data_IF_539490498153
#
_entry.id   IF_539490498153
#
_cell.length_a   1.000
_cell.length_b   1.000
_cell.length_c   1.000
_cell.angle_alpha   90.00
_cell.angle_beta   90.00
_cell.angle_gamma   90.00
#
_symmetry.space_group_name_H-M   'P 1'
#
loop_
_entity.id
_entity.type
_entity.pdbx_description
1 polymer ?
#
# COMPACT_ATOMS: atom_id res chain seq x y z
N UNK A 1 19.37 -5.96 -39.33
CA UNK A 1 18.61 -6.18 -39.02
C UNK A 1 18.30 -6.80 -37.73
N UNK A 2 17.13 -5.51 -37.06
CA UNK A 2 16.93 -5.53 -35.69
C UNK A 2 16.79 -6.37 -34.90
N UNK A 3 17.40 -6.28 -33.15
CA UNK A 3 17.41 -7.56 -32.67
C UNK A 3 15.67 -6.73 -31.90
N UNK A 4 14.92 -7.95 -31.97
CA UNK A 4 13.88 -8.21 -31.30
C UNK A 4 14.11 -8.25 -30.26
N UNK A 5 14.35 -7.47 -29.01
CA UNK A 5 13.95 -7.26 -27.86
C UNK A 5 12.38 -7.70 -27.78
N UNK A 6 12.34 -9.01 -27.35
CA UNK A 6 11.09 -9.64 -27.07
C UNK A 6 10.39 -8.64 -25.40
N UNK A 7 9.66 -7.57 -26.00
CA UNK A 7 9.12 -7.21 -24.81
C UNK A 7 7.81 -8.02 -24.39
N UNK A 8 8.26 -9.16 -23.35
CA UNK A 8 7.02 -9.45 -22.86
C UNK A 8 5.86 -8.88 -22.16
N UNK A 9 4.54 -8.94 -22.72
CA UNK A 9 3.44 -8.42 -21.97
C UNK A 9 3.31 -8.96 -20.60
N UNK A 10 3.60 -7.72 -19.84
CA UNK A 10 3.49 -8.51 -17.94
C UNK A 10 2.23 -8.95 -17.69
N UNK A 11 1.00 -9.24 -18.50
CA UNK A 11 0.54 -10.55 -18.75
C UNK A 11 0.96 -12.10 -18.59
N UNK A 12 2.19 -12.18 -19.41
CA UNK A 12 2.62 -13.17 -19.65
C UNK A 12 3.83 -13.34 -18.10
N UNK A 13 4.44 -12.36 -17.85
CA UNK A 13 5.36 -12.67 -16.22
C UNK A 13 4.49 -13.66 -15.28
N UNK A 14 3.72 -12.77 -14.72
CA UNK A 14 2.30 -13.44 -13.77
C UNK A 14 2.35 -15.03 -13.71
N UNK A 15 2.05 -15.26 -15.19
CA UNK A 15 2.09 -16.47 -15.20
C UNK A 15 3.03 -17.58 -15.01
N UNK A 16 4.25 -17.23 -14.69
CA UNK A 16 5.24 -18.13 -15.33
C UNK A 16 6.27 -18.64 -14.44
N UNK A 17 5.95 -18.47 -12.45
CA UNK A 17 6.69 -18.85 -11.23
C UNK A 17 5.48 -19.19 -10.24
N UNK A 18 6.05 -20.90 -10.26
CA UNK A 18 4.86 -21.28 -9.28
C UNK A 18 3.90 -21.89 -9.66
N UNK A 19 3.18 -23.91 -9.68
CA UNK A 19 2.17 -23.91 -9.94
C UNK A 19 0.91 -23.64 -8.67
N UNK A 20 0.56 -22.46 -8.92
CA UNK A 20 -0.51 -21.84 -8.43
C UNK A 20 -1.28 -22.97 -7.18
N UNK A 21 -1.43 -23.06 -6.67
CA UNK A 21 -2.39 -23.85 -5.55
C UNK A 21 -3.70 -23.12 -5.78
N UNK A 22 -4.68 -23.76 -5.56
CA UNK A 22 -5.83 -23.04 -5.16
C UNK A 22 -6.15 -21.74 -4.03
N UNK A 23 -7.22 -20.80 -4.33
CA UNK A 23 -7.55 -19.34 -3.79
C UNK A 23 -7.29 -19.78 -2.66
N UNK A 24 -8.24 -20.76 -1.88
CA UNK A 24 -8.12 -21.57 -0.54
C UNK A 24 -6.93 -21.98 -0.03
N UNK A 25 -6.09 -22.32 -0.56
CA UNK A 25 -4.86 -22.98 -0.46
C UNK A 25 -3.76 -21.71 -0.40
N UNK A 26 -3.90 -21.07 -1.21
CA UNK A 26 -2.71 -19.80 -1.09
C UNK A 26 -3.40 -18.84 0.13
N UNK A 27 -4.23 -18.92 0.24
CA UNK A 27 -5.29 -17.52 1.29
C UNK A 27 -4.54 -17.46 2.88
N UNK A 28 -4.04 -16.46 3.28
CA UNK A 28 -3.23 -16.10 4.45
C UNK A 28 -3.94 -17.10 5.66
N UNK A 29 -3.63 -17.20 6.56
CA UNK A 29 -4.13 -17.48 7.72
C UNK A 29 -4.15 -16.30 8.94
N UNK A 30 -4.99 -15.52 9.31
CA UNK A 30 -4.94 -14.06 9.97
C UNK A 30 -6.15 -13.98 10.81
N UNK A 31 -6.11 -15.91 11.68
CA UNK A 31 -7.05 -16.03 12.74
C UNK A 31 -6.24 -14.90 13.70
N UNK A 32 -4.54 -14.76 13.71
CA UNK A 32 -4.24 -14.17 15.49
C UNK A 32 -3.65 -12.99 15.22
N UNK A 33 -4.56 -11.72 14.05
CA UNK A 33 -3.89 -10.78 13.27
C UNK A 33 -4.72 -9.87 13.98
N UNK A 34 -3.79 -8.23 13.97
CA UNK A 34 -4.56 -6.95 14.37
C UNK A 34 -4.13 -6.13 13.42
N UNK A 35 -4.17 -6.16 12.18
CA UNK A 35 -3.99 -5.19 11.36
C UNK A 35 -5.17 -4.85 10.60
N UNK A 36 -5.54 -3.58 10.05
CA UNK A 36 -6.62 -3.67 9.56
C UNK A 36 -6.39 -4.35 7.87
N UNK A 37 -5.57 -4.41 7.30
CA UNK A 37 -5.63 -6.01 6.02
C UNK A 37 -6.53 -7.22 6.63
N UNK A 38 -5.97 -7.53 7.71
CA UNK A 38 -6.52 -8.45 8.21
C UNK A 38 -8.24 -8.14 8.22
N UNK A 39 -8.72 -7.35 8.89
CA UNK A 39 -9.86 -6.78 9.03
C UNK A 39 -10.62 -6.77 7.61
N UNK A 40 -10.44 -6.38 6.44
CA UNK A 40 -10.75 -6.26 5.14
C UNK A 40 -10.70 -7.56 4.50
N UNK A 41 -9.29 -8.11 4.48
CA UNK A 41 -9.28 -9.25 3.52
C UNK A 41 -10.34 -10.11 3.48
N UNK A 42 -10.71 -10.50 2.41
CA UNK A 42 -11.63 -11.96 2.44
C UNK A 42 -11.42 -12.37 1.39
N UNK A 43 -11.42 -14.44 1.44
CA UNK A 43 -11.44 -15.36 0.84
C UNK A 43 -11.43 -14.64 -1.04
N UNK A 44 -13.20 -14.24 -0.85
CA UNK A 44 -14.02 -13.75 -2.31
C UNK A 44 -12.81 -12.61 -2.78
N UNK A 45 -12.28 -11.91 -1.97
CA UNK A 45 -11.70 -10.53 -2.10
C UNK A 45 -10.45 -11.02 -2.58
N UNK A 46 -9.43 -11.99 -1.94
CA UNK A 46 -8.19 -12.40 -2.01
C UNK A 46 -8.24 -13.39 -3.79
N UNK A 47 -9.32 -14.53 -3.73
CA UNK A 47 -9.62 -14.72 -5.02
C UNK A 47 -9.40 -14.44 -6.29
N UNK A 48 -10.62 -13.08 -6.37
CA UNK A 48 -10.50 -12.26 -7.07
C UNK A 48 -9.05 -11.12 -7.90
N UNK A 49 -8.68 -11.07 -6.37
CA UNK A 49 -7.18 -9.70 -6.81
C UNK A 49 -6.31 -10.67 -6.98
N UNK A 50 -5.64 -11.79 -6.80
CA UNK A 50 -4.47 -12.73 -6.84
C UNK A 50 -4.39 -13.02 -8.16
N UNK A 51 -5.10 -12.63 -9.52
CA UNK A 51 -4.93 -13.14 -10.70
C UNK A 51 -4.57 -11.55 -11.48
N UNK A 52 -4.48 -10.75 -10.24
CA UNK A 52 -4.17 -9.15 -10.64
C UNK A 52 -2.42 -8.68 -10.52
N UNK A 53 -2.16 -7.98 -11.40
CA UNK A 53 -0.73 -7.02 -10.86
C UNK A 53 -0.90 -5.78 -11.43
N UNK A 54 -0.15 -5.06 -11.16
CA UNK A 54 0.25 -4.03 -11.44
C UNK A 54 0.93 -4.11 -12.97
N UNK A 55 0.80 -2.41 -13.71
CA UNK A 55 2.12 -2.70 -14.85
C UNK A 55 3.75 -2.72 -14.41
N UNK A 56 3.56 -2.63 -13.00
CA UNK A 56 5.19 -2.63 -12.76
C UNK A 56 5.21 -4.41 -12.02
N UNK A 57 4.07 -5.16 -12.47
CA UNK A 57 4.47 -6.74 -11.90
C UNK A 57 3.87 -7.07 -10.20
N UNK A 58 3.57 -5.61 -9.70
CA UNK A 58 3.32 -6.11 -8.32
C UNK A 58 2.20 -6.53 -7.79
N UNK A 59 1.73 -7.40 -7.40
CA UNK A 59 0.94 -8.32 -6.95
C UNK A 59 0.20 -7.99 -5.60
N UNK A 60 -1.15 -8.87 -5.31
CA UNK A 60 -1.92 -8.74 -3.97
C UNK A 60 -0.81 -9.22 -3.00
N UNK A 61 -0.17 -10.19 -3.17
CA UNK A 61 0.21 -10.95 -2.09
C UNK A 61 1.62 -10.11 -1.89
N UNK A 62 2.47 -9.18 -2.71
CA UNK A 62 3.08 -7.95 -2.76
C UNK A 62 2.91 -7.02 -1.74
N UNK A 63 1.10 -6.87 -1.60
CA UNK A 63 0.17 -5.78 -1.10
C UNK A 63 -0.02 -6.32 0.38
N UNK A 64 0.14 -7.67 0.38
CA UNK A 64 -0.28 -7.79 2.05
C UNK A 64 1.16 -8.39 2.72
N UNK A 65 1.71 -9.02 2.05
CA UNK A 65 2.85 -9.47 2.36
C UNK A 65 3.09 -9.13 3.89
N UNK A 66 2.99 -7.73 4.40
CA UNK A 66 3.86 -7.07 6.01
C UNK A 66 2.78 -7.53 6.65
N UNK A 67 1.61 -7.59 6.23
CA UNK A 67 0.36 -7.39 7.28
C UNK A 67 0.46 -9.03 7.58
N UNK A 68 0.98 -9.92 6.70
CA UNK A 68 0.93 -11.84 7.12
C UNK A 68 1.82 -11.72 8.33
N UNK A 69 3.25 -11.49 7.77
CA UNK A 69 4.47 -11.73 8.64
C UNK A 69 4.15 -10.71 10.00
N UNK A 70 3.47 -9.73 9.80
CA UNK A 70 3.25 -8.92 11.18
C UNK A 70 1.87 -8.80 11.77
N UNK A 71 1.71 -10.49 12.57
CA UNK A 71 0.18 -9.94 13.27
C UNK A 71 -0.34 -8.71 13.97
N UNK A 72 0.68 -8.09 14.04
CA UNK A 72 0.13 -6.59 14.76
C UNK A 72 0.50 -7.07 16.45
N UNK A 73 -0.29 -5.53 16.85
CA UNK A 73 -0.54 -5.74 18.61
C UNK A 73 -2.02 -5.26 18.90
N UNK A 74 -2.35 -6.04 20.20
CA UNK A 74 -3.52 -5.68 20.55
C UNK A 74 -4.02 -4.12 20.59
N UNK A 75 -3.47 -3.66 21.48
CA UNK A 75 -4.09 -2.17 21.00
C UNK A 75 -3.24 -1.03 20.22
N UNK A 76 -2.51 -1.47 19.34
CA UNK A 76 -1.81 -0.60 18.25
C UNK A 76 -1.98 -1.42 16.83
N UNK A 77 -3.26 -0.55 16.12
CA UNK A 77 -3.39 -1.37 15.06
C UNK A 77 -2.76 -0.75 13.74
N UNK A 78 -1.92 -1.46 13.34
CA UNK A 78 -1.03 -1.76 12.25
C UNK A 78 -1.99 -1.78 11.07
N UNK A 79 -1.19 -0.70 10.46
CA UNK A 79 -2.38 -1.07 8.30
C UNK A 79 -2.22 -2.64 8.08
N UNK A 80 -0.71 -3.05 7.80
CA UNK A 80 -0.52 -4.42 7.32
C UNK A 80 -0.64 -4.73 6.06
N UNK A 81 -0.97 -3.33 4.95
CA UNK A 81 -0.51 -3.47 3.79
C UNK A 81 0.36 -2.37 3.25
N UNK A 82 0.91 -2.35 1.90
CA UNK A 82 1.88 -1.69 1.08
C UNK A 82 1.28 -1.34 -0.47
N UNK A 83 1.62 0.02 -1.21
CA UNK A 83 2.29 -0.21 -1.73
C UNK A 83 3.25 -0.30 -2.86
N UNK A 84 3.11 -0.72 -3.98
CA UNK A 84 4.65 -0.94 -4.67
C UNK A 84 4.30 -0.19 -5.82
N UNK A 85 3.51 0.42 -6.49
CA UNK A 85 3.52 1.70 -7.48
C UNK A 85 2.50 2.82 -7.47
N UNK A 86 2.00 3.74 -7.85
CA UNK A 86 1.19 4.37 -8.34
C UNK A 86 -0.36 3.77 -8.62
N UNK A 87 0.15 2.57 -9.65
CA UNK A 87 -1.05 2.02 -9.76
C UNK A 87 -1.94 1.32 -8.73
N UNK A 88 -1.27 0.55 -8.16
CA UNK A 88 -1.49 -0.18 -6.77
C UNK A 88 -2.75 0.29 -5.86
N UNK A 89 -3.00 1.72 -5.75
CA UNK A 89 -4.10 2.07 -5.46
C UNK A 89 -5.31 1.51 -5.87
N UNK A 90 -5.40 1.65 -7.21
CA UNK A 90 -6.65 1.46 -8.07
C UNK A 90 -6.46 -0.17 -9.00
N UNK A 91 -6.02 -0.87 -8.87
CA UNK A 91 -5.47 -2.15 -9.58
C UNK A 91 -6.00 -2.88 -8.10
N UNK A 92 -5.63 -2.48 -6.56
CA UNK A 92 -6.42 -2.98 -5.45
C UNK A 92 -7.31 -3.01 -4.49
N UNK A 93 -8.01 -1.45 -5.08
CA UNK A 93 -9.02 -0.61 -4.63
C UNK A 93 -10.14 -1.80 -3.73
N UNK A 94 -10.60 -2.74 -4.22
CA UNK A 94 -11.55 -3.00 -3.54
C UNK A 94 -10.74 -3.67 -1.80
N UNK A 95 -9.63 -3.39 -1.79
CA UNK A 95 -8.78 -4.08 -0.50
C UNK A 95 -8.05 -2.71 0.06
N UNK A 96 -7.99 -1.92 -0.97
CA UNK A 96 -7.08 -0.37 -0.13
C UNK A 96 -8.27 0.76 0.27
N UNK A 97 -9.03 0.65 -0.40
CA UNK A 97 -10.27 1.84 0.18
C UNK A 97 -10.81 1.07 1.36
N UNK A 98 -11.49 0.37 1.63
CA UNK A 98 -12.48 0.23 3.20
C UNK A 98 -10.92 0.28 4.24
N UNK A 99 -9.52 -0.23 3.93
CA UNK A 99 -8.27 0.17 4.60
C UNK A 99 -8.51 1.29 4.86
N UNK A 100 -8.16 1.96 3.78
CA UNK A 100 -7.93 3.94 3.95
C UNK A 100 -9.33 4.57 4.70
N UNK A 101 -10.30 4.02 4.27
CA UNK A 101 -11.22 4.36 5.09
C UNK A 101 -11.42 3.90 6.53
N UNK A 102 -11.05 3.07 7.31
CA UNK A 102 -11.13 2.76 8.63
C UNK A 102 -9.82 3.37 9.24
N UNK A 103 -8.73 3.76 8.63
CA UNK A 103 -7.92 4.32 9.08
C UNK A 103 -7.34 5.50 9.21
N UNK A 104 -8.42 6.03 8.45
CA UNK A 104 -8.77 7.85 8.33
C UNK A 104 -10.19 8.10 8.77
N UNK A 105 -10.46 7.30 9.66
CA UNK A 105 -11.78 7.61 10.27
C UNK A 105 -12.94 8.06 9.53
N UNK A 106 -13.08 6.96 8.80
CA UNK A 106 -14.58 7.01 7.46
C UNK A 106 -14.13 8.16 6.71
N UNK A 107 -12.85 8.03 6.02
CA UNK A 107 -12.53 8.78 4.68
C UNK A 107 -12.95 7.78 3.31
N UNK A 108 -14.16 8.29 2.63
CA UNK A 108 -14.14 7.42 1.86
C UNK A 108 -14.01 7.88 0.30
N UNK A 109 -14.12 6.83 -0.61
CA UNK A 109 -13.60 7.06 -1.66
C UNK A 109 -14.07 7.98 -2.79
N UNK A 110 -15.20 8.64 -2.37
CA UNK A 110 -15.47 9.79 -2.67
C UNK A 110 -14.82 10.81 -2.54
N UNK A 111 -14.37 11.11 -1.32
CA UNK A 111 -13.52 12.17 -0.40
C UNK A 111 -12.92 13.16 -1.42
N UNK A 112 -12.59 13.93 -1.40
CA UNK A 112 -11.27 14.03 -2.01
C UNK A 112 -10.33 15.24 -0.57
N UNK A 113 -8.95 14.95 -1.05
CA UNK A 113 -7.95 15.28 -0.05
C UNK A 113 -7.82 17.58 -0.55
N UNK A 114 -7.40 17.70 0.44
CA UNK A 114 -7.04 18.81 -0.01
C UNK A 114 -5.61 19.26 0.63
N UNK A 115 -5.25 20.12 -0.39
CA UNK A 115 -3.17 20.24 -0.02
C UNK A 115 -3.64 21.95 0.72
N UNK A 116 -3.04 22.25 1.56
CA UNK A 116 -2.35 23.76 1.65
C UNK A 116 -1.23 23.64 1.96
N UNK A 117 -0.28 24.79 1.51
CA UNK A 117 1.20 24.51 2.39
C UNK A 117 1.35 26.33 2.18
N UNK A 118 0.45 26.67 2.27
CA UNK A 118 0.82 28.23 2.60
C UNK A 118 0.91 28.35 4.03
N UNK A 119 2.20 28.73 4.76
CA UNK A 119 2.35 28.96 6.29
C UNK A 119 1.40 30.44 6.67
N UNK A 120 1.16 30.84 5.60
CA UNK A 120 0.54 32.29 6.29
C UNK A 120 -1.08 31.77 6.64
N UNK A 121 -1.69 30.56 6.32
CA UNK A 121 -2.91 30.14 7.45
C UNK A 121 -2.54 29.50 8.32
N UNK A 122 -1.42 29.49 8.74
CA UNK A 122 -1.25 28.91 10.49
C UNK A 122 -1.51 29.94 11.41
N UNK A 123 -2.18 30.00 12.16
CA UNK A 123 -2.60 30.45 13.54
C UNK A 123 -1.61 30.50 14.50
N UNK A 124 -1.09 30.95 15.28
CA UNK A 124 -0.01 30.83 16.59
C UNK A 124 1.00 29.95 16.16
N UNK A 125 1.23 29.09 17.24
CA UNK A 125 2.10 28.19 17.22
C UNK A 125 4.00 28.86 17.12
N UNK A 126 4.19 30.41 17.46
CA UNK A 126 5.71 30.98 17.41
C UNK A 126 5.67 31.21 18.91
N UNK A 127 5.05 30.97 20.28
CA UNK A 127 4.72 30.56 21.06
C UNK A 127 5.13 29.58 21.75
N UNK A 128 5.25 28.62 21.08
CA UNK A 128 4.87 27.24 22.36
C UNK A 128 6.33 27.30 23.50
N UNK A 129 5.65 26.91 24.69
CA UNK A 129 6.53 26.95 25.83
C UNK A 129 7.66 26.05 25.94
N UNK A 130 8.68 26.83 25.86
CA UNK A 130 10.11 26.38 25.63
C UNK A 130 10.67 25.65 26.96
N UNK A 131 9.78 25.50 28.27
CA UNK A 131 9.66 24.85 29.37
C UNK A 131 9.51 23.56 29.16
N UNK A 132 8.61 22.88 28.40
CA UNK A 132 8.07 22.05 28.04
C UNK A 132 8.55 21.42 26.71
N UNK A 133 8.44 22.53 25.43
CA UNK A 133 8.66 22.09 24.05
C UNK A 133 10.02 22.39 24.09
N UNK A 134 10.90 21.24 24.22
CA UNK A 134 12.68 21.19 23.76
C UNK A 134 12.90 20.82 21.98
N UNK A 135 11.80 20.94 21.48
CA UNK A 135 11.89 20.91 19.73
C UNK A 135 10.93 20.63 18.90
N UNK A 136 10.80 21.34 18.19
CA UNK A 136 9.47 21.68 16.88
C UNK A 136 9.84 20.57 15.55
N UNK A 137 9.44 20.18 14.67
CA UNK A 137 9.68 19.21 13.51
C UNK A 137 8.23 18.83 12.59
N UNK A 138 8.64 19.31 11.82
CA UNK A 138 7.34 18.95 10.74
C UNK A 138 8.79 18.01 9.56
N UNK A 139 7.63 17.27 8.94
CA UNK A 139 8.21 16.18 8.00
C UNK A 139 6.99 15.88 6.79
N UNK A 140 7.23 15.23 5.80
CA UNK A 140 6.69 14.63 4.57
C UNK A 140 7.43 13.72 4.09
N UNK A 141 6.44 13.16 3.22
CA UNK A 141 7.39 12.24 2.19
C UNK A 141 6.73 13.25 0.89
N UNK A 142 7.23 12.50 -0.51
CA UNK A 142 7.04 12.57 -1.73
C UNK A 142 7.32 11.21 -2.68
N UNK A 143 7.03 10.65 -3.09
CA UNK A 143 6.94 9.57 -4.34
C UNK A 143 7.35 10.50 -6.12
N UNK A 144 8.24 9.97 -6.96
CA UNK A 144 8.41 10.46 -8.16
C UNK A 144 7.30 9.83 -8.95
N UNK A 145 6.62 10.61 -9.72
CA UNK A 145 5.70 9.45 -10.84
C UNK A 145 6.66 8.61 -11.54
N UNK A 146 6.26 7.52 -12.04
CA UNK A 146 6.82 6.77 -13.28
C UNK A 146 8.02 6.02 -12.40
N UNK A 147 7.99 5.69 -11.16
CA UNK A 147 8.97 5.08 -10.44
C UNK A 147 8.43 4.44 -9.33
N UNK A 148 8.48 2.92 -9.35
CA UNK A 148 8.27 2.20 -8.34
C UNK A 148 8.45 2.63 -6.63
N UNK A 149 7.89 2.22 -5.77
CA UNK A 149 7.50 2.66 -4.51
C UNK A 149 8.91 2.09 -3.43
N UNK A 150 9.03 2.01 -2.39
CA UNK A 150 10.23 1.22 -1.87
C UNK A 150 10.17 -0.37 -1.60
N UNK A 151 9.10 -0.85 -1.60
CA UNK A 151 8.70 -1.93 -1.44
C UNK A 151 9.15 -3.19 -2.83
N UNK A 152 8.77 -2.53 -3.98
CA UNK A 152 9.11 -3.02 -5.25
C UNK A 152 10.22 -2.08 -6.17
N UNK A 153 10.81 -1.22 -5.78
CA UNK A 153 11.74 -0.50 -6.74
C UNK A 153 13.19 -1.41 -6.66
N UNK A 154 13.84 -1.88 -7.84
CA UNK A 154 14.58 -2.20 -8.75
C UNK A 154 16.16 -1.28 -8.39
N UNK A 155 16.85 -1.86 -8.48
CA UNK A 155 18.44 -1.00 -7.66
C UNK A 155 18.59 -0.14 -9.14
N UNK A 156 17.95 0.00 -10.32
CA UNK A 156 17.97 0.99 -11.03
C UNK A 156 17.23 2.33 -11.27
N UNK A 157 15.68 2.06 -10.10
CA UNK A 157 14.50 3.21 -9.71
C UNK A 157 15.36 3.56 -8.51
N UNK A 158 16.18 3.15 -7.62
CA UNK A 158 16.69 3.70 -6.12
C UNK A 158 17.63 4.41 -6.85
#
# INVERSE_FOLDING_TARGET
SPCRLFLFSSDKMVKLTLKRLSAEDEYPDLSQHNNYMAKVLTQDMYKKLRERATPSGFTIDGVIQTGVDNPGHPFIMTVGCVAGDEETYEVFKDLLDPVIEDRHGGYKPTDKHKTDLNSGNLKGGDDLDPNYVLSSRVRTGRSIRGFSLPPHCSRGER
#
